data_IF_278555794834
#
_entry.id   IF_278555794834
#
_cell.length_a   1.000
_cell.length_b   1.000
_cell.length_c   1.000
_cell.angle_alpha   90.00
_cell.angle_beta   90.00
_cell.angle_gamma   90.00
#
_symmetry.space_group_name_H-M   'P 1'
#
loop_
_entity.id
_entity.type
_entity.pdbx_description
1 polymer ?
#
# COMPACT_ATOMS: atom_id res chain seq x y z
N UNK A 1 -10.14 20.88 -14.27
CA UNK A 1 -10.79 21.22 -13.31
C UNK A 1 -9.92 22.53 -12.52
N UNK A 2 -10.26 23.27 -11.78
CA UNK A 2 -9.44 25.18 -11.45
C UNK A 2 -8.07 24.17 -10.52
N UNK A 3 -6.97 24.64 -10.68
CA UNK A 3 -5.93 24.55 -10.08
C UNK A 3 -5.98 24.83 -8.72
N UNK A 4 -5.25 24.24 -7.87
CA UNK A 4 -5.09 24.33 -6.43
C UNK A 4 -4.84 26.25 -6.00
N UNK A 5 -4.55 26.63 -6.67
CA UNK A 5 -4.38 28.16 -6.44
C UNK A 5 -5.42 28.83 -7.16
N UNK A 6 -6.25 28.27 -7.39
CA UNK A 6 -8.06 28.73 -8.05
C UNK A 6 -8.97 28.54 -6.11
N UNK A 7 -8.71 27.50 -6.08
CA UNK A 7 -9.65 27.62 -4.88
C UNK A 7 -9.95 28.03 -3.98
N UNK A 8 -11.22 28.78 -3.94
CA UNK A 8 -11.83 29.95 -2.47
C UNK A 8 -11.20 28.91 -1.26
N UNK A 9 -11.34 27.86 -1.06
CA UNK A 9 -11.33 26.64 -0.35
C UNK A 9 -10.48 25.90 -0.07
N UNK A 10 -9.13 25.95 0.94
CA UNK A 10 -8.08 25.02 0.54
C UNK A 10 -8.83 23.86 1.54
N UNK A 11 -8.58 22.67 0.28
CA UNK A 11 -8.46 21.41 1.15
C UNK A 11 -8.58 21.06 2.51
N UNK A 12 -9.79 20.30 2.98
CA UNK A 12 -8.99 19.77 4.33
C UNK A 12 -9.07 20.66 5.48
N UNK A 13 -9.38 21.88 5.38
CA UNK A 13 -9.54 23.27 6.57
C UNK A 13 -11.08 23.14 6.89
N UNK A 14 -11.57 22.57 6.68
CA UNK A 14 -13.12 22.32 7.04
C UNK A 14 -13.59 21.46 8.21
N UNK A 15 -12.26 20.64 8.34
CA UNK A 15 -12.40 19.62 9.50
C UNK A 15 -11.94 20.20 11.02
N UNK A 16 -12.71 19.60 11.84
CA UNK A 16 -13.17 19.62 13.08
C UNK A 16 -11.95 19.08 14.11
N UNK A 17 -11.85 18.37 13.47
CA UNK A 17 -11.14 17.08 14.60
C UNK A 17 -10.36 15.97 13.35
N UNK A 18 -9.32 15.89 13.15
CA UNK A 18 -8.17 14.72 12.75
C UNK A 18 -7.83 13.81 13.40
N UNK A 19 -7.95 12.61 13.23
CA UNK A 19 -7.48 11.13 13.81
C UNK A 19 -6.18 11.00 12.72
N UNK A 20 -5.04 10.84 13.98
CA UNK A 20 -3.67 10.35 13.06
C UNK A 20 -2.93 8.82 13.91
N UNK A 21 -2.39 8.48 12.94
CA UNK A 21 -1.19 6.92 13.84
C UNK A 21 -0.67 7.27 15.12
N UNK A 22 0.22 8.53 14.69
CA UNK A 22 1.49 8.38 15.84
C UNK A 22 1.45 10.17 16.29
N UNK A 23 1.89 10.52 17.43
CA UNK A 23 1.89 11.72 17.73
C UNK A 23 3.28 12.48 17.10
N UNK A 24 4.15 11.27 16.25
CA UNK A 24 5.23 12.09 15.59
C UNK A 24 4.82 12.93 14.39
N UNK A 25 4.01 12.60 13.71
CA UNK A 25 3.15 12.86 12.64
C UNK A 25 2.38 13.82 12.73
N UNK A 26 1.82 14.28 14.15
CA UNK A 26 1.55 15.19 14.15
C UNK A 26 1.78 17.07 13.36
N UNK A 27 2.94 16.87 13.05
CA UNK A 27 3.68 18.21 12.74
C UNK A 27 3.37 18.55 11.46
N UNK A 28 2.89 17.27 10.58
CA UNK A 28 2.85 17.40 9.16
C UNK A 28 1.31 17.28 8.85
N UNK A 29 0.34 17.14 9.59
CA UNK A 29 -0.93 16.87 9.61
C UNK A 29 -1.61 18.72 10.13
N UNK A 30 -0.80 19.36 10.96
CA UNK A 30 -1.37 20.39 11.23
C UNK A 30 -0.73 21.06 10.03
N UNK A 31 0.20 21.36 9.81
CA UNK A 31 1.00 21.90 8.23
C UNK A 31 -0.06 21.72 7.19
N UNK A 32 -0.50 20.21 6.71
CA UNK A 32 -1.15 20.29 5.28
C UNK A 32 -2.53 20.61 5.62
N UNK A 33 -3.35 20.83 6.88
CA UNK A 33 -4.75 20.97 6.92
C UNK A 33 -5.03 22.23 7.67
N UNK A 34 -4.04 23.12 7.63
CA UNK A 34 -4.02 24.31 8.62
C UNK A 34 -4.96 24.22 9.53
N UNK A 35 -5.07 23.02 10.28
CA UNK A 35 -6.17 22.74 11.44
C UNK A 35 -5.34 23.30 12.52
N UNK A 36 -6.20 23.37 14.27
CA UNK A 36 -5.28 23.59 15.21
C UNK A 36 -4.73 22.02 16.23
N UNK A 37 -3.84 22.10 16.74
CA UNK A 37 -2.61 21.05 17.45
C UNK A 37 -3.73 20.18 17.76
N UNK A 38 -4.35 20.95 18.92
CA UNK A 38 -5.72 20.50 19.81
C UNK A 38 -7.38 19.44 19.20
N UNK A 39 -6.84 19.67 17.75
CA UNK A 39 -8.23 18.59 16.93
C UNK A 39 -6.98 17.84 16.25
N UNK A 40 -5.97 17.57 16.70
CA UNK A 40 -5.24 16.56 15.79
C UNK A 40 -5.10 15.39 17.21
N UNK A 41 -5.46 14.03 17.16
CA UNK A 41 -5.60 13.30 17.89
C UNK A 41 -4.73 12.33 17.48
N UNK A 42 -3.93 11.43 18.20
CA UNK A 42 -2.80 10.85 17.65
C UNK A 42 -3.67 9.23 18.60
N UNK A 43 -4.46 8.67 17.78
CA UNK A 43 -5.04 7.09 18.47
C UNK A 43 -5.13 5.89 18.07
N UNK A 44 -4.13 6.17 16.86
CA UNK A 44 -4.54 4.86 15.94
C UNK A 44 -5.27 4.92 14.94
N UNK A 45 -5.14 4.41 13.42
CA UNK A 45 -6.19 3.99 12.47
C UNK A 45 -6.84 3.18 13.10
N UNK A 46 -8.19 3.56 13.13
CA UNK A 46 -9.55 2.64 13.74
C UNK A 46 -9.75 1.23 12.99
N UNK A 47 -9.40 1.02 11.72
CA UNK A 47 -8.63 0.06 10.58
C UNK A 47 -7.98 -0.86 11.36
N UNK A 48 -6.84 -0.58 11.90
CA UNK A 48 -6.10 -1.47 12.59
C UNK A 48 -6.64 -2.25 14.00
N UNK A 49 -7.61 -1.69 14.48
CA UNK A 49 -8.17 -2.34 15.49
C UNK A 49 -8.56 -4.01 14.98
N UNK A 50 -9.66 -3.96 14.14
CA UNK A 50 -9.91 -4.91 13.45
C UNK A 50 -9.01 -5.89 12.47
N UNK A 51 -7.88 -5.32 12.09
CA UNK A 51 -6.97 -6.31 11.65
C UNK A 51 -5.88 -6.49 12.96
N UNK A 52 -5.36 -5.93 14.17
CA UNK A 52 -5.05 -6.40 15.21
C UNK A 52 -6.08 -7.74 16.07
N UNK A 53 -7.25 -7.76 15.76
CA UNK A 53 -8.04 -8.96 16.05
C UNK A 53 -7.85 -9.91 15.28
N UNK A 54 -7.34 -9.90 14.41
CA UNK A 54 -7.02 -11.09 13.32
C UNK A 54 -5.76 -11.65 13.74
N UNK A 55 -5.84 -12.99 13.91
CA UNK A 55 -4.04 -13.65 14.74
C UNK A 55 -3.94 -14.16 13.22
N UNK A 56 -2.49 -13.89 13.11
CA UNK A 56 -1.53 -14.26 11.89
C UNK A 56 -1.89 -15.96 12.11
N UNK A 57 -2.63 -16.44 10.89
CA UNK A 57 -2.81 -18.03 10.88
C UNK A 57 -1.48 -18.88 10.52
N UNK A 58 -1.16 -19.66 11.03
CA UNK A 58 -0.27 -20.01 9.88
C UNK A 58 -0.84 -21.40 9.06
N UNK A 59 -0.62 -20.53 7.73
CA UNK A 59 -1.23 -21.60 6.92
C UNK A 59 -0.20 -22.96 6.97
N UNK A 60 -1.04 -24.16 6.60
CA UNK A 60 -0.01 -25.20 5.55
C UNK A 60 0.13 -25.44 4.19
N UNK A 61 0.86 -25.44 3.34
CA UNK A 61 0.73 -25.58 1.83
C UNK A 61 1.51 -24.60 1.04
N UNK A 62 1.08 -24.11 0.34
CA UNK A 62 1.68 -23.12 -0.47
C UNK A 62 1.95 -21.51 -0.27
N UNK A 63 3.16 -21.09 -0.23
CA UNK A 63 2.85 -19.25 0.55
C UNK A 63 2.24 -18.59 -0.33
N UNK A 64 2.16 -17.69 0.12
CA UNK A 64 0.74 -16.73 -0.48
C UNK A 64 1.15 -15.49 -0.18
N UNK A 65 1.60 -15.01 -1.53
CA UNK A 65 1.99 -13.45 -2.09
C UNK A 65 0.41 -12.57 -2.12
N UNK A 66 0.67 -11.29 -1.81
CA UNK A 66 -0.38 -10.75 -2.25
C UNK A 66 0.81 -9.18 -3.17
N UNK A 67 0.02 -8.83 -3.81
CA UNK A 67 0.37 -7.46 -4.74
C UNK A 67 -0.42 -6.67 -4.44
N UNK A 68 -0.42 -5.72 -4.36
CA UNK A 68 -1.18 -4.19 -4.26
C UNK A 68 -0.79 -2.94 -4.77
N UNK A 69 -0.08 -3.11 -6.26
CA UNK A 69 -0.05 -1.76 -6.75
C UNK A 69 -0.93 -0.27 -6.47
N UNK A 70 -0.22 0.97 -5.88
CA UNK A 70 -1.05 2.19 -6.17
C UNK A 70 -1.53 2.63 -7.78
N UNK A 71 -2.60 3.04 -7.47
CA UNK A 71 -3.28 3.52 -8.64
C UNK A 71 -2.38 5.15 -9.44
N UNK A 72 -2.33 5.08 -10.74
CA UNK A 72 -1.61 6.06 -11.42
C UNK A 72 -2.66 7.00 -12.49
N UNK A 73 -2.53 8.51 -11.77
CA UNK A 73 -3.58 9.22 -12.00
C UNK A 73 -3.58 9.54 -13.84
N UNK A 74 -2.12 9.20 -14.66
CA UNK A 74 -1.70 9.62 -15.82
C UNK A 74 -2.63 9.24 -16.51
N UNK A 75 -2.77 9.86 -17.81
CA UNK A 75 -3.79 9.20 -18.75
C UNK A 75 -2.86 7.52 -19.39
N UNK A 76 -1.43 7.36 -19.53
CA UNK A 76 -0.79 6.01 -19.16
C UNK A 76 -0.87 4.91 -18.07
N UNK A 77 -1.39 5.56 -16.76
CA UNK A 77 -1.26 5.18 -15.96
C UNK A 77 -1.93 3.45 -15.49
N UNK A 78 -3.08 3.13 -16.35
CA UNK A 78 -3.34 2.08 -16.07
C UNK A 78 -2.85 0.79 -16.72
N UNK A 79 -2.41 1.47 -18.01
CA UNK A 79 -1.22 0.68 -19.21
C UNK A 79 -0.16 0.49 -18.07
N UNK A 80 0.70 1.52 -17.40
CA UNK A 80 1.47 1.01 -16.43
C UNK A 80 1.43 0.37 -15.35
N UNK A 81 0.06 0.26 -14.88
CA UNK A 81 0.05 -1.01 -13.75
C UNK A 81 -0.40 -2.21 -14.25
N UNK A 82 -0.97 -2.28 -14.84
CA UNK A 82 -1.22 -3.47 -15.75
C UNK A 82 0.30 -4.26 -15.96
N UNK A 83 1.01 -3.16 -16.98
CA UNK A 83 2.07 -3.75 -17.13
C UNK A 83 3.18 -4.39 -16.04
N UNK A 84 3.04 -3.90 -14.92
CA UNK A 84 3.93 -4.38 -13.33
C UNK A 84 3.12 -5.57 -12.89
N UNK A 85 2.16 -5.74 -12.86
CA UNK A 85 0.91 -6.41 -12.80
C UNK A 85 1.44 -7.57 -13.26
N UNK A 86 2.07 -7.32 -14.96
CA UNK A 86 1.98 -8.66 -15.55
C UNK A 86 3.65 -9.25 -15.59
N UNK A 87 4.83 -8.19 -15.39
CA UNK A 87 6.16 -8.46 -14.97
C UNK A 87 6.30 -9.51 -13.63
N UNK A 88 5.16 -8.95 -12.43
CA UNK A 88 5.31 -9.67 -11.43
C UNK A 88 4.55 -10.81 -11.55
N UNK A 89 3.66 -11.04 -12.24
CA UNK A 89 2.84 -12.37 -12.42
C UNK A 89 3.92 -13.59 -13.65
N UNK A 90 4.54 -12.97 -14.52
CA UNK A 90 5.68 -13.73 -15.07
C UNK A 90 6.97 -13.86 -14.14
N UNK A 91 7.44 -13.16 -13.76
CA UNK A 91 8.52 -13.40 -12.68
C UNK A 91 8.14 -14.53 -11.59
N UNK A 92 7.09 -14.44 -11.21
CA UNK A 92 6.69 -15.45 -10.10
C UNK A 92 6.70 -17.22 -10.44
N UNK A 93 6.75 -17.29 -11.86
CA UNK A 93 6.79 -18.48 -12.65
C UNK A 93 8.36 -18.87 -11.97
N UNK A 94 9.01 -18.41 -12.02
CA UNK A 94 10.24 -18.90 -11.06
C UNK A 94 10.40 -18.78 -10.12
N UNK A 95 9.51 -19.43 -9.42
CA UNK A 95 9.40 -19.34 -7.88
C UNK A 95 9.44 -21.17 -7.70
N UNK A 96 10.31 -21.47 -6.75
CA UNK A 96 10.77 -23.08 -6.99
C UNK A 96 9.90 -23.76 -6.39
N UNK A 97 8.80 -23.02 -5.12
CA UNK A 97 7.79 -23.77 -4.20
C UNK A 97 6.28 -23.48 -4.62
N UNK A 98 5.49 -23.81 -4.45
CA UNK A 98 4.42 -23.64 -4.69
C UNK A 98 3.93 -22.25 -3.99
N UNK A 99 3.26 -21.08 -4.81
CA UNK A 99 2.58 -19.76 -3.94
C UNK A 99 1.35 -19.56 -4.62
N UNK A 100 0.66 -19.06 -4.16
CA UNK A 100 -0.60 -18.65 -4.24
C UNK A 100 -0.44 -17.38 -4.39
N UNK A 101 -0.85 -16.47 -5.56
CA UNK A 101 -0.96 -14.95 -5.93
C UNK A 101 -1.96 -14.63 -5.70
N UNK A 102 -2.45 -13.27 -5.11
CA UNK A 102 -3.13 -12.53 -4.94
C UNK A 102 -2.57 -10.64 -5.33
N UNK A 103 -3.24 -10.81 -6.56
CA UNK A 103 -3.15 -9.18 -7.03
C UNK A 103 -4.68 -8.38 -6.91
N UNK A 104 -4.78 -7.41 -6.08
CA UNK A 104 -5.61 -6.29 -5.33
C UNK A 104 -5.37 -4.93 -6.31
N UNK A 105 -6.48 -5.18 -7.43
CA UNK A 105 -6.48 -4.07 -8.09
C UNK A 105 -6.97 -2.89 -7.74
N UNK A 106 -6.49 -1.44 -8.13
CA UNK A 106 -7.57 -0.50 -7.69
C UNK A 106 -9.20 -0.58 -8.04
N UNK A 107 -10.16 -0.20 -7.53
CA UNK A 107 -11.32 -0.16 -8.56
C UNK A 107 -11.66 0.94 -9.44
N UNK A 108 -10.66 2.12 -9.84
CA UNK A 108 -10.68 2.94 -11.00
C UNK A 108 -9.66 2.53 -12.64
N UNK A 109 -9.10 1.07 -12.22
CA UNK A 109 -8.90 0.28 -13.32
C UNK A 109 -9.74 -0.64 -13.66
N UNK A 110 -9.34 -1.31 -15.05
CA UNK A 110 -10.04 -2.09 -15.42
C UNK A 110 -9.98 -3.31 -15.16
N UNK A 111 -10.70 -4.59 -15.14
CA UNK A 111 -10.44 -5.54 -14.59
C UNK A 111 -9.85 -6.29 -15.85
N UNK A 112 -8.48 -7.07 -16.34
CA UNK A 112 -8.02 -7.59 -17.67
C UNK A 112 -8.74 -8.93 -17.53
N UNK A 113 -8.67 -8.93 -18.94
CA UNK A 113 -9.30 -10.58 -19.21
C UNK A 113 -8.31 -11.28 -20.13
N UNK A 114 -7.26 -11.58 -18.58
CA UNK A 114 -6.60 -12.21 -19.06
C UNK A 114 -6.32 -14.05 -18.83
N UNK A 115 -5.81 -14.73 -19.57
CA UNK A 115 -5.53 -15.73 -19.09
C UNK A 115 -4.74 -16.36 -18.20
N UNK A 116 -5.03 -16.06 -17.05
CA UNK A 116 -4.25 -16.35 -15.39
C UNK A 116 -4.07 -18.06 -15.28
N UNK A 117 -2.32 -18.43 -15.11
CA UNK A 117 -2.69 -19.56 -14.25
C UNK A 117 -3.23 -20.09 -12.92
N UNK A 118 -3.42 -21.05 -12.41
CA UNK A 118 -4.51 -21.57 -11.73
C UNK A 118 -4.72 -20.91 -10.27
N UNK A 119 -3.32 -20.72 -10.26
CA UNK A 119 -2.40 -20.19 -8.18
C UNK A 119 -2.45 -18.35 -8.59
N UNK A 120 -3.12 -17.68 -9.58
CA UNK A 120 -3.39 -16.53 -9.54
C UNK A 120 -4.47 -15.97 -9.52
N UNK A 121 -4.63 -14.76 -8.48
CA UNK A 121 -6.18 -14.38 -8.43
C UNK A 121 -6.06 -12.98 -8.50
N UNK A 122 -6.62 -12.35 -9.87
CA UNK A 122 -6.82 -10.71 -9.67
C UNK A 122 -8.23 -10.35 -9.50
N UNK A 123 -8.27 -9.85 -8.32
CA UNK A 123 -9.84 -8.65 -7.70
C UNK A 123 -9.48 -7.44 -7.42
N UNK A 124 -10.96 -6.63 -7.00
CA UNK A 124 -10.76 -5.46 -7.06
C UNK A 124 -11.73 -5.35 -5.45
N UNK A 125 -11.31 -5.92 -4.39
CA UNK A 125 -11.83 -5.63 -3.13
C UNK A 125 -11.10 -5.32 -1.99
N UNK A 126 -11.46 -4.11 -1.49
CA UNK A 126 -10.30 -3.40 -0.47
C UNK A 126 -10.49 -4.13 0.75
N UNK A 127 -12.13 -4.82 1.02
CA UNK A 127 -12.03 -5.59 2.37
C UNK A 127 -11.56 -6.78 2.28
N UNK A 128 -11.64 -7.46 1.10
CA UNK A 128 -11.06 -8.32 0.94
C UNK A 128 -9.51 -8.61 1.36
N UNK A 129 -8.62 -7.71 0.83
CA UNK A 129 -7.46 -7.21 1.22
C UNK A 129 -7.49 -7.27 2.86
N UNK A 130 -7.97 -6.75 2.96
CA UNK A 130 -8.13 -6.79 5.16
C UNK A 130 -8.49 -8.00 5.12
N UNK A 131 -8.67 -8.86 4.84
CA UNK A 131 -9.50 -10.33 5.43
C UNK A 131 -8.33 -10.97 4.91
N UNK A 132 -7.71 -10.43 3.79
CA UNK A 132 -6.21 -11.74 3.08
C UNK A 132 -5.20 -11.44 4.38
N UNK A 133 -5.11 -10.69 4.35
CA UNK A 133 -3.59 -10.03 5.22
C UNK A 133 -2.83 -10.90 6.43
N UNK A 134 -3.72 -11.41 7.52
CA UNK A 134 -2.80 -12.69 8.13
C UNK A 134 -2.98 -13.73 7.56
N UNK A 135 -3.25 -14.14 6.43
CA UNK A 135 -2.73 -15.09 5.74
C UNK A 135 -1.66 -14.87 4.69
N UNK A 136 -0.93 -13.76 4.47
CA UNK A 136 -0.33 -13.41 3.47
C UNK A 136 1.33 -13.32 4.04
N UNK A 137 2.03 -14.32 3.17
CA UNK A 137 3.80 -14.19 3.60
C UNK A 137 4.40 -13.03 3.29
N UNK A 138 4.45 -12.71 2.25
CA UNK A 138 4.97 -11.40 1.68
C UNK A 138 4.06 -10.70 1.02
N UNK A 139 4.29 -9.54 1.17
CA UNK A 139 3.25 -8.55 0.49
C UNK A 139 4.09 -7.36 -0.17
N UNK A 140 3.97 -7.64 -1.48
CA UNK A 140 4.49 -6.47 -3.01
C UNK A 140 3.37 -5.27 -2.85
N UNK A 141 4.25 -4.26 -2.70
CA UNK A 141 3.08 -3.23 -3.08
C UNK A 141 4.43 -1.48 -3.68
N UNK A 142 4.10 -0.43 -3.74
CA UNK A 142 5.08 0.13 -3.93
C UNK A 142 4.99 1.56 -3.22
N UNK A 143 3.83 3.12 -3.58
CA UNK A 143 3.67 3.85 -2.63
C UNK A 143 2.42 3.78 -1.72
N UNK A 144 1.94 2.68 -1.47
CA UNK A 144 0.79 2.77 -0.47
C UNK A 144 1.09 2.78 0.90
N UNK A 145 0.10 3.18 1.18
CA UNK A 145 -0.01 3.27 3.16
C UNK A 145 -0.41 0.93 3.80
N UNK A 146 -0.78 0.97 2.82
CA UNK A 146 -1.17 -0.34 3.32
C UNK A 146 0.42 -1.32 3.92
N UNK A 147 1.81 -0.87 3.28
CA UNK A 147 2.56 -0.97 3.58
C UNK A 147 2.57 -1.32 5.33
N UNK A 148 1.93 0.08 6.07
CA UNK A 148 1.90 0.28 6.97
C UNK A 148 1.25 -0.68 7.93
N UNK A 149 -0.09 -1.05 7.31
CA UNK A 149 -0.94 -1.61 7.82
C UNK A 149 -0.79 -3.01 7.65
N UNK A 150 0.26 -3.79 6.96
CA UNK A 150 0.78 -5.16 7.10
C UNK A 150 1.94 -5.15 7.63
N UNK A 151 3.03 -4.19 8.13
CA UNK A 151 3.68 -4.08 9.40
C UNK A 151 3.16 -4.98 10.31
N UNK A 152 2.05 -4.95 10.80
CA UNK A 152 2.00 -5.32 12.13
C UNK A 152 2.20 -6.95 12.51
N UNK A 153 2.00 -7.53 10.96
CA UNK A 153 2.04 -8.87 10.94
C UNK A 153 3.58 -9.55 11.16
N UNK A 154 4.60 -8.43 10.80
CA UNK A 154 6.09 -8.86 11.17
C UNK A 154 6.58 -9.41 9.64
N UNK A 155 5.99 -9.54 8.87
CA UNK A 155 5.98 -10.46 7.17
C UNK A 155 6.60 -9.68 6.38
N UNK A 156 7.74 -10.20 5.87
CA UNK A 156 8.39 -9.59 4.67
C UNK A 156 7.63 -8.38 3.39
N UNK A 157 8.14 -7.37 3.70
CA UNK A 157 7.28 -6.54 2.65
C UNK A 157 8.54 -5.88 1.68
N UNK A 158 7.84 -6.30 0.12
CA UNK A 158 8.98 -6.01 -0.55
C UNK A 158 8.50 -4.15 -1.83
N UNK A 159 9.01 -3.72 -1.65
CA UNK A 159 8.43 -2.34 -2.18
C UNK A 159 9.23 -2.78 -4.03
N UNK A 160 8.12 -2.51 -5.01
CA UNK A 160 8.25 -2.45 -6.48
C UNK A 160 7.91 -1.16 -7.21
N UNK A 161 9.14 -0.46 -6.89
CA UNK A 161 9.13 0.56 -7.65
C UNK A 161 9.43 1.00 -8.97
N UNK A 162 9.53 0.46 -9.73
CA UNK A 162 10.07 0.84 -11.56
C UNK A 162 10.39 2.17 -11.62
N UNK A 163 9.17 3.09 -11.29
CA UNK A 163 8.81 4.18 -11.55
C UNK A 163 9.07 5.43 -10.83
N UNK A 164 10.05 4.76 -9.51
CA UNK A 164 10.47 5.73 -8.58
C UNK A 164 11.14 7.30 -8.90
N UNK A 165 11.46 7.39 -10.22
CA UNK A 165 12.18 8.91 -10.40
C UNK A 165 11.32 9.93 -10.83
N UNK A 166 10.47 9.05 -11.43
CA UNK A 166 9.31 9.79 -12.56
C UNK A 166 8.21 10.13 -11.60
N UNK A 167 7.80 9.11 -10.25
CA UNK A 167 7.23 9.27 -9.28
C UNK A 167 7.43 10.41 -8.28
N UNK A 168 8.62 10.23 -7.51
CA UNK A 168 9.44 11.31 -6.91
C UNK A 168 9.27 12.50 -7.76
N UNK A 169 9.56 13.28 -8.58
CA UNK A 169 9.67 13.90 -9.83
C UNK A 169 8.38 14.95 -9.84
N UNK A 170 7.15 14.47 -9.81
CA UNK A 170 5.61 14.78 -8.87
C UNK A 170 5.04 14.77 -8.39
N UNK A 171 5.70 14.01 -7.00
CA UNK A 171 5.41 14.37 -5.86
C UNK A 171 6.30 14.79 -4.58
N UNK A 172 5.76 15.34 -3.89
CA UNK A 172 5.97 15.91 -2.39
C UNK A 172 5.77 14.87 -1.67
N UNK A 173 7.23 13.93 -1.23
CA UNK A 173 7.14 12.59 -0.38
C UNK A 173 7.25 13.14 0.52
N UNK A 174 6.50 13.35 1.35
CA UNK A 174 6.99 13.54 3.23
C UNK A 174 7.57 12.05 3.74
N UNK A 175 8.64 11.94 3.60
CA UNK A 175 9.49 11.07 4.41
C UNK A 175 8.58 9.68 4.56
N UNK A 176 8.93 8.89 3.54
CA UNK A 176 8.75 7.24 3.98
C UNK A 176 9.94 7.28 4.80
N UNK A 177 10.05 7.12 6.27
CA UNK A 177 11.25 6.35 6.97
C UNK A 177 10.42 5.38 7.64
N UNK A 178 10.19 4.41 6.47
CA UNK A 178 10.32 3.01 7.29
C UNK A 178 11.44 1.84 7.94
N UNK A 179 11.25 2.89 9.39
CA UNK A 179 11.81 1.79 10.36
C UNK A 179 11.08 1.22 11.19
N UNK A 180 11.39 -0.23 10.46
CA UNK A 180 10.78 -1.28 11.06
C UNK A 180 11.51 -2.43 12.07
N UNK A 181 11.78 -2.49 13.66
CA UNK A 181 13.17 -2.71 14.30
C UNK A 181 12.42 -3.78 15.23
N UNK A 182 12.71 -5.13 14.78
CA UNK A 182 12.87 -6.05 15.57
C UNK A 182 14.19 -6.79 15.06
N UNK A 183 15.45 -6.36 16.16
CA UNK A 183 16.67 -6.74 16.42
C UNK A 183 17.23 -7.53 15.47
N UNK A 184 18.07 -6.41 14.76
CA UNK A 184 18.96 -6.22 13.79
C UNK A 184 18.87 -6.94 12.45
N UNK A 185 18.16 -6.18 11.36
CA UNK A 185 17.91 -6.68 9.87
C UNK A 185 17.94 -5.14 8.74
N UNK A 186 18.92 -5.63 7.81
CA UNK A 186 19.22 -4.47 6.97
C UNK A 186 18.15 -4.30 6.02
N UNK A 187 17.17 -3.43 5.78
CA UNK A 187 16.28 -3.78 4.00
C UNK A 187 17.06 -3.70 3.55
N UNK A 188 17.48 -4.32 2.17
CA UNK A 188 17.98 -4.00 1.17
C UNK A 188 17.14 -3.72 0.11
N UNK A 189 17.20 -2.71 -0.68
CA UNK A 189 16.53 -2.44 -1.69
C UNK A 189 17.13 -3.38 -2.72
N UNK A 190 16.53 -4.51 -3.31
CA UNK A 190 16.45 -5.53 -4.28
C UNK A 190 16.20 -4.78 -5.70
N UNK A 191 17.20 -3.75 -5.75
CA UNK A 191 17.12 -3.55 -7.53
C UNK A 191 17.19 -5.43 -7.99
N UNK A 192 16.08 -5.96 -8.57
CA UNK A 192 16.35 -7.00 -9.52
C UNK A 192 16.72 -6.16 -10.52
#
# INVERSE_FOLDING_TARGET
MPTADDSVIKPHTNYDWVFINSEVDKPAYVAAFDIQPDHVLATGEPMMDALMAQRPEPHAGAKRLLYSPTYRPDANGEAQVLHYIHELITASEQLKQPWEIYVSLHPYLSLPEWQLPSNVHIFQDATRVKQLMPTIDVFVTDYSSLSLNFSYFERPILLFTPDYEQYMAKMAFTSIIITISGHHTLMRLVRL
#
